data_IF_119788877450
#
_entry.id   IF_119788877450
#
_cell.length_a   1.000
_cell.length_b   1.000
_cell.length_c   1.000
_cell.angle_alpha   90.00
_cell.angle_beta   90.00
_cell.angle_gamma   90.00
#
_symmetry.space_group_name_H-M   'P 1'
#
loop_
_entity.id
_entity.type
_entity.pdbx_description
1 polymer ?
#
# COMPACT_ATOMS: atom_id res chain seq x y z
N UNK A 1 -7.45 -4.14 -7.98
CA UNK A 1 -6.12 -3.77 -7.90
C UNK A 1 -5.67 -4.91 -9.06
N UNK A 2 -5.78 -6.00 -9.38
CA UNK A 2 -5.98 -7.18 -10.44
C UNK A 2 -6.87 -6.21 -11.68
N UNK A 3 -7.86 -6.39 -11.49
CA UNK A 3 -8.83 -6.06 -12.17
C UNK A 3 -8.34 -4.35 -12.97
N UNK A 4 -7.77 -3.91 -12.72
CA UNK A 4 -7.40 -2.52 -12.67
C UNK A 4 -5.90 -2.35 -13.45
N UNK A 5 -5.30 -3.79 -13.44
CA UNK A 5 -4.14 -4.24 -14.68
C UNK A 5 -3.06 -3.14 -13.53
N UNK A 6 -2.82 -3.49 -12.17
CA UNK A 6 -2.12 -3.46 -11.16
C UNK A 6 -1.25 -4.56 -10.76
N UNK A 7 -2.15 -5.92 -10.82
CA UNK A 7 -1.24 -7.02 -10.58
C UNK A 7 -1.99 -8.06 -11.40
N UNK A 8 -1.10 -9.22 -11.77
CA UNK A 8 -1.04 -10.43 -12.99
C UNK A 8 -2.94 -10.65 -12.51
N UNK A 9 -3.42 -10.86 -14.27
CA UNK A 9 -4.70 -10.89 -13.80
C UNK A 9 -5.18 -12.86 -13.42
N UNK A 10 -4.43 -13.15 -13.49
CA UNK A 10 -4.44 -14.74 -12.93
C UNK A 10 -5.20 -14.74 -11.32
N UNK A 11 -4.20 -13.17 -10.15
CA UNK A 11 -4.92 -13.43 -9.38
C UNK A 11 -6.16 -12.78 -8.85
N UNK A 12 -6.98 -12.14 -10.11
CA UNK A 12 -8.67 -11.76 -10.56
C UNK A 12 -9.38 -12.74 -10.60
N UNK A 13 -9.09 -13.94 -10.82
CA UNK A 13 -10.02 -15.06 -11.33
C UNK A 13 -10.65 -15.36 -9.66
N UNK A 14 -11.90 -15.45 -9.75
CA UNK A 14 -12.28 -15.42 -8.80
C UNK A 14 -13.37 -17.18 -9.29
N UNK A 15 -13.78 -18.15 -7.90
CA UNK A 15 -14.54 -19.58 -8.13
C UNK A 15 -16.27 -19.04 -8.17
N UNK A 16 -16.55 -20.10 -8.82
CA UNK A 16 -18.63 -19.95 -8.15
C UNK A 16 -19.08 -19.16 -7.63
N UNK A 17 -18.26 -19.05 -6.08
CA UNK A 17 -18.66 -18.63 -4.97
C UNK A 17 -18.07 -17.04 -5.11
N UNK A 18 -17.85 -16.68 -6.08
CA UNK A 18 -17.15 -14.90 -5.63
C UNK A 18 -15.60 -14.95 -5.24
N UNK A 19 -15.30 -16.32 -4.47
CA UNK A 19 -14.26 -15.75 -3.50
C UNK A 19 -12.91 -16.17 -4.56
N UNK A 20 -11.80 -14.87 -4.46
CA UNK A 20 -10.41 -15.15 -4.99
C UNK A 20 -9.19 -16.41 -4.60
N UNK A 21 -9.96 -17.27 -5.05
CA UNK A 21 -8.65 -18.56 -3.98
C UNK A 21 -7.50 -18.37 -4.48
N UNK A 22 -6.70 -17.95 -6.30
CA UNK A 22 -5.72 -17.56 -6.32
C UNK A 22 -5.15 -16.99 -5.25
N UNK A 23 -5.65 -15.43 -5.03
CA UNK A 23 -4.76 -14.46 -4.31
C UNK A 23 -4.79 -14.77 -3.15
N UNK A 24 -5.66 -15.73 -2.19
CA UNK A 24 -5.43 -16.55 -0.78
C UNK A 24 -4.75 -17.40 -1.00
N UNK A 25 -4.91 -17.88 -2.04
CA UNK A 25 -3.36 -18.98 -2.09
C UNK A 25 -1.74 -18.89 -2.10
N UNK A 26 -1.39 -17.38 -2.76
CA UNK A 26 -0.70 -16.15 -2.83
C UNK A 26 -0.23 -15.66 -1.56
N UNK A 27 -1.07 -15.57 -0.47
CA UNK A 27 -0.99 -15.52 0.21
C UNK A 27 -0.81 -16.30 1.50
N UNK A 28 -1.22 -16.77 1.64
CA UNK A 28 -0.84 -18.22 1.91
C UNK A 28 0.80 -18.89 1.98
N UNK A 29 1.64 -18.99 1.08
CA UNK A 29 2.05 -19.61 0.28
C UNK A 29 3.53 -18.32 0.72
N UNK A 30 3.43 -16.54 0.82
CA UNK A 30 3.83 -15.83 1.31
C UNK A 30 4.47 -16.02 2.24
N UNK A 31 3.07 -16.36 3.80
CA UNK A 31 2.87 -16.49 4.97
C UNK A 31 3.81 -17.91 5.08
N UNK A 32 3.83 -19.11 4.82
CA UNK A 32 4.94 -20.03 5.00
C UNK A 32 6.33 -19.59 4.72
N UNK A 33 6.71 -19.09 3.74
CA UNK A 33 7.99 -18.52 3.31
C UNK A 33 8.35 -17.87 4.88
N UNK A 34 7.61 -17.05 5.25
CA UNK A 34 8.07 -16.41 6.29
C UNK A 34 8.36 -17.54 7.33
N UNK A 35 7.54 -18.77 7.98
CA UNK A 35 7.23 -19.01 8.67
C UNK A 35 8.78 -20.33 8.50
N UNK A 36 8.90 -20.76 7.19
CA UNK A 36 10.30 -21.88 7.05
C UNK A 36 11.70 -20.96 7.26
N UNK A 37 11.31 -19.80 6.83
CA UNK A 37 12.52 -18.86 6.44
C UNK A 37 12.95 -18.54 8.53
N UNK A 38 12.11 -19.23 9.24
CA UNK A 38 12.40 -18.46 10.88
C UNK A 38 12.50 -17.22 11.16
N UNK A 39 11.72 -16.46 10.58
CA UNK A 39 11.28 -14.94 10.82
C UNK A 39 10.55 -14.88 12.28
N UNK A 40 11.05 -14.21 13.37
CA UNK A 40 10.02 -14.38 14.49
C UNK A 40 8.60 -13.17 14.36
N UNK A 41 7.73 -13.57 14.71
CA UNK A 41 6.22 -12.92 14.62
C UNK A 41 6.82 -11.15 14.95
N UNK A 42 7.99 -10.95 16.27
CA UNK A 42 8.07 -9.72 15.77
C UNK A 42 8.95 -8.99 15.02
N UNK A 43 9.64 -10.08 14.47
CA UNK A 43 10.50 -9.26 13.16
C UNK A 43 9.21 -9.21 12.12
N UNK A 44 8.18 -9.85 11.66
CA UNK A 44 7.59 -9.59 10.69
C UNK A 44 6.96 -8.53 11.02
N UNK A 45 6.62 -7.98 12.59
CA UNK A 45 5.43 -6.91 12.67
C UNK A 45 6.39 -5.77 12.49
N UNK A 46 7.76 -5.37 12.79
CA UNK A 46 8.71 -4.40 12.84
C UNK A 46 9.15 -4.13 11.44
N UNK A 47 8.86 -5.29 10.16
CA UNK A 47 8.87 -5.01 8.69
C UNK A 47 7.37 -4.00 8.84
N UNK A 48 6.49 -4.76 8.88
CA UNK A 48 5.06 -4.35 8.64
C UNK A 48 4.91 -2.97 9.11
N UNK A 49 4.41 -2.75 10.22
CA UNK A 49 4.17 -1.35 10.93
C UNK A 49 4.77 0.01 10.52
N UNK A 50 6.10 -0.05 9.96
CA UNK A 50 6.98 1.13 9.57
C UNK A 50 6.08 1.53 7.99
N UNK A 51 6.00 0.05 6.70
CA UNK A 51 4.96 0.21 6.08
C UNK A 51 3.64 0.34 6.00
N UNK A 52 2.88 0.07 6.73
CA UNK A 52 1.85 0.64 7.19
C UNK A 52 1.37 2.17 7.81
N UNK A 53 2.60 2.45 8.40
CA UNK A 53 2.22 4.01 8.66
C UNK A 53 2.75 4.81 7.34
N UNK A 54 3.69 4.36 6.74
CA UNK A 54 3.86 5.25 5.70
C UNK A 54 2.52 5.04 4.50
N UNK A 55 1.91 4.18 4.36
CA UNK A 55 0.61 3.87 3.81
C UNK A 55 -0.36 4.68 3.96
N UNK A 56 -0.53 4.54 5.51
CA UNK A 56 -2.25 5.17 6.45
C UNK A 56 -1.43 6.90 6.07
N UNK A 57 0.01 7.76 5.68
CA UNK A 57 -0.35 8.57 5.98
C UNK A 57 -0.30 9.19 4.78
N UNK A 58 0.21 8.07 3.66
CA UNK A 58 -0.33 8.64 1.86
C UNK A 58 -1.83 8.60 1.88
N UNK A 59 -2.70 7.39 2.01
CA UNK A 59 -3.83 8.06 2.22
C UNK A 59 -4.30 9.03 2.95
N UNK A 60 -3.94 9.32 3.59
CA UNK A 60 -4.24 11.25 4.23
C UNK A 60 -4.49 12.22 3.15
N UNK A 61 -2.87 12.03 2.93
CA UNK A 61 -2.03 12.98 2.50
C UNK A 61 -3.03 13.10 0.68
N UNK A 62 -3.63 12.29 0.48
CA UNK A 62 -4.61 11.68 -0.83
C UNK A 62 -5.78 12.55 -0.40
N UNK A 63 -6.40 12.13 0.58
CA UNK A 63 -7.74 13.14 1.21
C UNK A 63 -7.39 14.21 0.96
N UNK A 64 -6.19 14.89 2.19
CA UNK A 64 -6.02 16.28 1.80
C UNK A 64 -5.90 16.80 0.16
N UNK A 65 -5.26 16.19 -0.76
CA UNK A 65 -4.97 16.47 -2.14
C UNK A 65 -6.83 16.42 -3.05
N UNK A 66 -7.30 15.43 -2.60
CA UNK A 66 -8.49 15.23 -3.10
C UNK A 66 -9.46 16.48 -2.59
N UNK A 67 -9.22 17.31 -1.68
CA UNK A 67 -9.93 17.99 -0.96
C UNK A 67 -9.35 19.18 -1.83
N UNK A 68 -8.52 19.97 -1.96
CA UNK A 68 -7.84 21.33 -2.02
C UNK A 68 -7.67 21.16 -3.61
N UNK A 69 -7.34 20.07 -4.57
CA UNK A 69 -7.11 20.30 -5.27
C UNK A 69 -8.71 20.60 -6.44
N UNK A 70 -8.17 21.48 -7.49
CA UNK A 70 -9.71 21.90 -8.11
C UNK A 70 -10.31 20.52 -8.89
N UNK A 71 -9.34 19.81 -9.56
CA UNK A 71 -9.46 19.06 -10.65
C UNK A 71 -10.59 17.60 -9.86
N UNK A 72 -10.38 17.66 -8.45
CA UNK A 72 -11.10 16.60 -7.73
C UNK A 72 -12.25 16.81 -7.19
N UNK A 73 -12.03 18.21 -7.09
CA UNK A 73 -13.34 19.22 -5.94
C UNK A 73 -14.44 19.14 -6.66
N UNK A 74 -15.11 18.48 -7.49
CA UNK A 74 -16.62 19.10 -7.89
C UNK A 74 -16.96 17.24 -8.17
N UNK A 75 -15.89 16.33 -8.17
CA UNK A 75 -16.55 14.88 -8.25
C UNK A 75 -17.78 14.53 -6.65
N UNK A 76 -18.56 14.13 -7.39
CA UNK A 76 -19.95 13.63 -6.74
C UNK A 76 -18.86 12.54 -5.75
N UNK A 77 -19.26 13.02 -4.16
CA UNK A 77 -18.66 11.76 -2.80
C UNK A 77 -20.72 11.39 -2.64
N UNK A 78 -20.55 10.51 -2.70
CA UNK A 78 -21.57 9.31 -2.06
C UNK A 78 -21.57 9.69 -0.17
N UNK A 79 -20.26 9.67 0.37
CA UNK A 79 -20.01 9.98 1.55
C UNK A 79 -19.12 10.97 1.91
N UNK A 80 -19.64 12.33 2.61
CA UNK A 80 -19.24 13.47 2.57
C UNK A 80 -19.01 13.57 4.45
N UNK A 81 -17.68 13.31 4.51
CA UNK A 81 -16.93 13.80 5.96
C UNK A 81 -17.43 14.98 6.98
N UNK A 82 -17.78 15.26 7.74
CA UNK A 82 -18.28 16.65 8.23
C UNK A 82 -17.10 17.85 7.98
N UNK A 83 -17.72 18.58 7.96
CA UNK A 83 -16.83 20.14 7.91
C UNK A 83 -15.76 20.41 9.36
N UNK A 84 -14.68 20.20 8.81
CA UNK A 84 -13.50 20.03 9.81
C UNK A 84 -12.75 18.92 9.53
N UNK A 85 -12.79 18.04 9.70
CA UNK A 85 -12.11 16.70 9.41
C UNK A 85 -10.92 17.04 8.28
N UNK A 86 -10.75 17.72 7.40
CA UNK A 86 -9.53 18.33 6.79
C UNK A 86 -8.43 18.90 7.73
N UNK A 87 -8.85 19.59 8.84
CA UNK A 87 -7.79 20.04 9.70
C UNK A 87 -7.36 18.59 10.52
N UNK A 88 -8.08 17.23 11.05
CA UNK A 88 -8.32 16.28 11.47
C UNK A 88 -7.07 15.05 10.59
N UNK A 89 -7.22 15.35 9.50
CA UNK A 89 -6.72 14.87 8.31
C UNK A 89 -4.77 15.13 8.14
N UNK A 90 -4.83 16.82 8.30
CA UNK A 90 -3.84 17.24 8.74
C UNK A 90 -2.76 16.51 9.61
N UNK A 91 -3.48 16.70 11.14
CA UNK A 91 -2.90 16.54 12.24
C UNK A 91 -2.30 14.81 12.39
N UNK A 92 -3.23 13.88 11.75
CA UNK A 92 -2.84 12.36 11.52
C UNK A 92 -2.06 12.48 10.77
N UNK A 93 -2.08 13.19 9.85
CA UNK A 93 -0.57 13.51 8.92
C UNK A 93 0.70 13.28 9.39
N UNK A 94 0.97 14.46 10.25
CA UNK A 94 1.91 15.11 10.88
C UNK A 94 1.79 13.78 12.22
N UNK A 95 1.13 13.63 12.87
CA UNK A 95 1.16 12.52 13.72
C UNK A 95 1.82 11.25 13.14
N UNK A 96 1.22 10.46 12.07
CA UNK A 96 1.90 9.28 11.46
C UNK A 96 3.53 9.51 10.89
N UNK A 97 3.83 10.59 10.14
CA UNK A 97 5.16 11.08 9.51
C UNK A 97 5.84 11.29 10.21
N UNK A 98 5.96 12.54 11.66
CA UNK A 98 6.33 13.00 12.70
C UNK A 98 6.83 12.27 13.70
N UNK A 99 5.65 11.69 14.42
CA UNK A 99 5.97 11.13 15.55
C UNK A 99 5.72 9.24 15.14
N UNK A 100 4.79 8.84 14.62
CA UNK A 100 5.18 7.18 14.37
C UNK A 100 5.73 7.09 13.65
N UNK A 101 6.16 7.39 12.93
CA UNK A 101 7.45 7.03 11.50
C UNK A 101 8.65 6.81 12.06
N UNK A 102 8.96 8.17 12.98
CA UNK A 102 10.51 8.41 13.96
C UNK A 102 10.41 7.56 14.83
N UNK A 103 9.50 7.39 15.49
CA UNK A 103 9.52 6.35 16.69
C UNK A 103 9.73 4.61 16.38
N UNK A 104 8.91 4.57 15.48
CA UNK A 104 9.21 3.59 14.60
C UNK A 104 10.48 2.75 14.29
N UNK A 105 10.81 3.75 13.66
CA UNK A 105 12.54 3.65 13.20
C UNK A 105 13.51 3.79 14.33
N UNK A 106 13.18 4.58 15.48
CA UNK A 106 14.01 4.90 16.21
C UNK A 106 14.11 3.18 17.15
N UNK A 107 13.14 2.80 17.22
CA UNK A 107 12.05 1.74 17.84
C UNK A 107 13.24 0.61 17.09
N UNK A 108 13.14 0.70 16.10
CA UNK A 108 14.13 -0.64 15.22
C UNK A 108 15.46 -0.22 15.35
N UNK A 109 16.32 0.77 15.29
CA UNK A 109 17.82 1.05 15.63
C UNK A 109 18.07 0.85 17.00
N UNK A 110 17.25 1.08 17.94
CA UNK A 110 17.85 0.40 18.99
C UNK A 110 17.59 -0.77 19.87
N UNK A 111 16.67 -1.64 19.11
CA UNK A 111 17.09 -3.23 19.34
C UNK A 111 17.91 -3.84 18.59
N UNK A 112 18.61 -4.51 19.65
CA UNK A 112 19.58 -5.03 19.01
C UNK A 112 19.34 -6.35 18.26
N UNK A 113 17.83 -7.10 18.85
CA UNK A 113 17.90 -8.33 17.68
C UNK A 113 17.07 -7.61 15.94
N UNK A 114 16.60 -6.36 15.97
CA UNK A 114 16.20 -5.68 14.96
C UNK A 114 17.14 -4.85 14.24
N UNK A 115 18.44 -4.82 13.75
CA UNK A 115 18.80 -3.81 13.01
C UNK A 115 18.79 -3.05 12.00
N UNK A 116 19.30 -2.23 11.47
CA UNK A 116 19.14 -1.15 10.71
C UNK A 116 18.67 -2.07 9.20
N UNK A 117 18.46 -3.20 8.93
CA UNK A 117 18.52 -3.88 7.93
C UNK A 117 16.91 -3.81 7.83
N UNK A 118 16.33 -4.35 8.76
CA UNK A 118 14.74 -4.17 9.01
C UNK A 118 13.49 -2.65 8.92
N UNK A 119 14.13 -1.31 8.80
CA UNK A 119 13.91 -0.25 8.65
C UNK A 119 14.09 0.34 6.86
N UNK A 120 15.59 -0.30 6.64
CA UNK A 120 15.68 -0.12 5.20
C UNK A 120 15.06 -1.62 4.46
N UNK A 121 14.53 -2.31 4.63
CA UNK A 121 13.60 -3.36 4.49
C UNK A 121 11.75 -2.41 4.32
N UNK A 122 11.45 -2.22 5.83
CA UNK A 122 10.44 -1.24 5.63
C UNK A 122 10.08 -0.03 4.54
N UNK A 123 10.96 0.63 4.22
CA UNK A 123 11.08 1.34 3.28
C UNK A 123 10.93 0.96 1.73
N UNK A 124 12.32 0.26 1.51
CA UNK A 124 12.76 -0.27 0.18
C UNK A 124 11.70 -0.93 -0.59
N UNK A 125 11.09 -1.60 0.26
CA UNK A 125 9.29 -2.90 -0.28
C UNK A 125 8.08 -2.10 -0.89
N UNK A 126 7.86 -0.44 0.13
CA UNK A 126 6.83 0.18 -0.84
C UNK A 126 7.46 0.99 -2.30
N UNK A 127 8.89 1.19 -2.32
CA UNK A 127 9.24 1.74 -2.94
C UNK A 127 9.60 0.54 -4.36
N UNK A 128 9.87 -0.26 -3.64
CA UNK A 128 10.11 -1.97 -4.73
C UNK A 128 8.84 -2.04 -5.64
N UNK A 129 7.60 -1.51 -5.16
CA UNK A 129 6.24 -1.58 -5.53
C UNK A 129 5.92 -0.97 -6.79
N UNK A 130 6.89 0.40 -6.52
CA UNK A 130 6.31 1.07 -7.81
C UNK A 130 7.13 0.85 -9.09
N UNK A 131 8.24 0.54 -9.06
CA UNK A 131 8.23 -0.33 -10.83
C UNK A 131 7.85 -1.50 -10.75
N UNK A 132 7.21 -2.45 -9.81
CA UNK A 132 6.76 -4.09 -10.27
C UNK A 132 5.81 -3.25 -11.29
N UNK A 133 4.87 -2.53 -10.37
CA UNK A 133 3.51 -1.60 -11.10
C UNK A 133 3.58 -1.54 -12.27
N UNK A 134 4.36 -0.67 -12.56
CA UNK A 134 4.70 0.03 -13.75
C UNK A 134 4.89 -1.44 -14.82
N UNK A 135 5.73 -2.46 -14.83
CA UNK A 135 6.19 -3.24 -15.22
C UNK A 135 4.93 -4.31 -15.70
N UNK A 136 3.95 -4.57 -14.42
CA UNK A 136 3.02 -5.32 -14.53
C UNK A 136 1.98 -5.01 -15.28
N UNK A 137 1.64 -3.07 -15.10
CA UNK A 137 1.03 -2.76 -16.02
C UNK A 137 1.06 -2.68 -17.41
N UNK A 138 2.41 -2.70 -18.13
CA UNK A 138 2.74 -2.63 -19.26
C UNK A 138 2.46 -4.17 -19.73
N UNK A 139 2.87 -4.78 -18.95
CA UNK A 139 2.66 -6.13 -19.44
C UNK A 139 1.44 -6.89 -19.71
N UNK A 140 0.41 -6.42 -18.57
CA UNK A 140 -0.78 -6.44 -19.16
C UNK A 140 -1.57 -5.77 -19.73
N UNK A 141 -1.57 -5.01 -19.97
CA UNK A 141 -2.06 -4.37 -21.52
C UNK A 141 -1.45 -4.66 -22.88
N UNK A 142 -0.24 -4.96 -23.07
CA UNK A 142 0.47 -5.82 -24.30
C UNK A 142 -0.44 -7.02 -23.98
N UNK A 143 -1.13 -8.25 -23.22
CA UNK A 143 -1.46 -9.44 -23.18
C UNK A 143 -3.01 -9.26 -23.11
N UNK A 144 -3.64 -7.98 -22.47
CA UNK A 144 -5.02 -7.90 -22.04
C UNK A 144 -5.14 -6.50 -22.52
N UNK A 145 -5.88 -6.25 -23.81
CA UNK A 145 -6.41 -4.86 -24.17
C UNK A 145 -7.17 -4.69 -23.40
N UNK A 146 -8.30 -5.49 -22.94
CA UNK A 146 -9.50 -4.91 -22.08
C UNK A 146 -9.41 -4.39 -20.74
N UNK A 147 -7.91 -4.25 -20.10
CA UNK A 147 -7.20 -3.67 -19.27
C UNK A 147 -7.62 -1.76 -19.14
N UNK A 148 -7.90 -1.25 -18.16
CA UNK A 148 -8.10 0.66 -18.96
C UNK A 148 -6.93 0.70 -18.21
N UNK A 149 -5.93 1.47 -18.80
CA UNK A 149 -5.29 2.24 -18.13
C UNK A 149 -4.62 3.05 -17.36
N UNK A 150 -4.43 2.74 -16.47
CA UNK A 150 -4.61 3.54 -15.22
C UNK A 150 -3.36 5.06 -14.75
N UNK A 151 -2.71 5.19 -16.54
CA UNK A 151 -1.43 5.56 -16.86
C UNK A 151 -1.78 6.85 -17.47
N UNK A 152 -3.10 6.82 -17.99
CA UNK A 152 -3.40 8.01 -19.25
C UNK A 152 -3.85 9.31 -18.22
N UNK A 153 -2.04 9.51 -18.07
CA UNK A 153 -1.93 11.34 -17.53
C UNK A 153 -2.69 12.35 -18.17
N UNK A 154 -3.50 12.47 -19.31
CA UNK A 154 -3.87 13.09 -20.24
C UNK A 154 -5.24 13.19 -20.15
N UNK A 155 -5.57 12.94 -18.77
CA UNK A 155 -7.66 13.41 -18.81
C UNK A 155 -6.98 14.22 -16.93
#
# INVERSE_FOLDING_TARGET
MATNGHMPMFLSKTNKYGVPVNALLFQVAIGFLVIIAGITASQTLAVSCPGYVIAHGLCQLAFIKSRRDPRFKDVERVYKCPRGFLGVSIGVVILEFCIFLSALLWYLYVNPDMGIGYSIAAIAIPIIYIPIRYVMQKWNHTHHPEVPNGLNWNE
#
